data_IF_319647569772
#
_entry.id   IF_319647569772
#
_cell.length_a   1.000
_cell.length_b   1.000
_cell.length_c   1.000
_cell.angle_alpha   90.00
_cell.angle_beta   90.00
_cell.angle_gamma   90.00
#
_symmetry.space_group_name_H-M   'P 1'
#
loop_
_entity.id
_entity.type
_entity.pdbx_description
1 polymer ?
#
# COMPACT_ATOMS: atom_id res chain seq x y z
N UNK A 1 30.22 -12.27 14.09
CA UNK A 1 30.78 -12.20 12.40
C UNK A 1 29.14 -12.18 12.46
N UNK A 2 28.71 -11.18 11.59
CA UNK A 2 27.23 -10.63 11.19
C UNK A 2 27.03 -11.69 9.94
N UNK A 3 25.61 -12.17 9.78
CA UNK A 3 25.18 -12.87 8.85
C UNK A 3 24.96 -11.93 7.62
N UNK A 4 25.81 -12.12 6.40
CA UNK A 4 25.61 -11.60 5.16
C UNK A 4 23.92 -11.31 5.34
N UNK A 5 23.26 -10.29 5.23
CA UNK A 5 21.92 -10.22 4.88
C UNK A 5 21.50 -10.65 3.41
N UNK A 6 21.38 -11.40 3.13
CA UNK A 6 20.62 -11.99 1.82
C UNK A 6 19.39 -11.34 1.52
N UNK A 7 19.21 -10.89 0.50
CA UNK A 7 17.85 -10.45 -0.39
C UNK A 7 16.97 -10.81 0.38
N UNK A 8 16.09 -9.82 1.35
CA UNK A 8 15.21 -10.14 2.23
C UNK A 8 13.40 -10.52 0.85
N UNK A 9 13.05 -11.28 0.88
CA UNK A 9 12.00 -11.77 -0.31
C UNK A 9 11.20 -10.49 0.25
N UNK A 10 10.26 -9.68 -0.59
CA UNK A 10 9.76 -7.99 -0.49
C UNK A 10 8.13 -8.91 -0.89
N UNK A 11 7.22 -8.66 0.32
CA UNK A 11 6.11 -8.86 -0.39
C UNK A 11 5.43 -7.08 -0.45
N UNK A 12 4.56 -7.17 -1.54
CA UNK A 12 3.87 -6.24 -1.93
C UNK A 12 2.25 -6.93 -1.83
N UNK A 13 1.11 -5.80 -0.60
CA UNK A 13 -0.21 -6.23 -0.26
C UNK A 13 -0.98 -5.14 -0.71
N UNK A 14 -2.46 -5.73 -1.51
CA UNK A 14 -2.95 -4.56 -2.03
C UNK A 14 -4.57 -5.37 -1.54
N UNK A 15 -4.85 -4.71 -0.33
CA UNK A 15 -6.08 -5.20 0.09
C UNK A 15 -7.70 -4.73 -0.36
N UNK A 16 -8.04 -6.11 -0.66
CA UNK A 16 -9.29 -5.42 -0.81
C UNK A 16 -10.56 -3.86 -0.41
N UNK A 17 -11.19 -3.84 -1.13
CA UNK A 17 -11.48 -2.38 -1.17
C UNK A 17 -12.56 -1.88 -0.12
N UNK A 18 -12.89 -2.97 1.02
CA UNK A 18 -14.02 -2.98 1.19
C UNK A 18 -13.11 -2.70 3.01
N UNK A 19 -13.79 -1.30 3.84
CA UNK A 19 -12.96 -1.52 5.59
C UNK A 19 -12.49 -2.55 6.06
N UNK A 20 -13.46 -3.44 6.02
CA UNK A 20 -13.01 -4.52 6.69
C UNK A 20 -11.69 -6.15 6.40
N UNK A 21 -11.28 -5.59 5.52
CA UNK A 21 -9.97 -5.92 4.91
C UNK A 21 -9.11 -5.29 4.77
N UNK A 22 -8.82 -4.31 5.84
CA UNK A 22 -7.47 -3.05 5.79
C UNK A 22 -6.88 -3.92 7.44
N UNK A 23 -7.79 -4.12 8.07
CA UNK A 23 -7.19 -4.64 9.53
C UNK A 23 -5.95 -6.14 9.43
N UNK A 24 -7.28 -6.96 8.99
CA UNK A 24 -6.35 -8.69 8.73
C UNK A 24 -5.15 -8.17 7.85
N UNK A 25 -5.22 -7.46 7.03
CA UNK A 25 -3.84 -7.44 5.87
C UNK A 25 -2.99 -6.65 7.06
N UNK A 26 -2.94 -5.85 7.35
CA UNK A 26 -2.44 -5.18 8.32
C UNK A 26 -1.72 -6.29 9.22
N UNK A 27 -2.68 -7.26 10.31
CA UNK A 27 -1.97 -8.01 10.70
C UNK A 27 -1.10 -8.91 10.23
N UNK A 28 -1.71 -9.51 8.76
CA UNK A 28 -0.72 -10.47 8.08
C UNK A 28 0.91 -9.77 7.26
N UNK A 29 0.29 -8.19 7.71
CA UNK A 29 1.88 -7.82 7.24
C UNK A 29 2.69 -7.62 8.17
N UNK A 30 2.36 -7.42 9.53
CA UNK A 30 3.22 -7.47 10.63
C UNK A 30 3.69 -8.88 10.90
N UNK A 31 2.87 -9.95 10.95
CA UNK A 31 3.33 -11.35 10.92
C UNK A 31 4.60 -11.86 9.78
N UNK A 32 4.38 -11.53 8.80
CA UNK A 32 5.79 -11.05 7.67
C UNK A 32 6.35 -10.46 7.62
N UNK A 33 6.19 -9.08 7.96
CA UNK A 33 7.20 -8.94 8.37
C UNK A 33 8.64 -8.97 9.53
N UNK A 34 7.54 -9.78 10.64
CA UNK A 34 8.09 -10.37 11.95
C UNK A 34 9.15 -11.77 11.71
N UNK A 35 8.85 -12.48 10.46
CA UNK A 35 9.64 -13.21 9.36
C UNK A 35 10.52 -13.19 8.62
N UNK A 36 11.30 -11.81 8.73
CA UNK A 36 12.16 -11.14 8.00
C UNK A 36 11.81 -10.34 6.57
N UNK A 37 10.50 -10.27 6.15
CA UNK A 37 9.92 -9.62 4.63
C UNK A 37 10.36 -8.20 4.96
N UNK A 38 10.93 -7.89 3.32
CA UNK A 38 10.04 -6.39 3.47
C UNK A 38 9.27 -6.60 2.75
N UNK A 39 7.68 -5.70 3.61
CA UNK A 39 6.57 -4.91 2.82
C UNK A 39 5.96 -4.30 2.69
N UNK A 40 5.36 -3.92 1.56
CA UNK A 40 5.06 -2.85 1.03
C UNK A 40 3.52 -2.58 0.90
N UNK A 41 2.44 -2.17 1.39
CA UNK A 41 1.40 -2.11 1.97
C UNK A 41 0.92 -0.74 1.10
N UNK A 42 0.02 -1.57 -0.23
CA UNK A 42 -0.74 -0.76 -1.01
C UNK A 42 -2.04 -0.35 -0.45
N UNK A 43 -2.01 1.73 -0.39
CA UNK A 43 -3.39 1.73 -0.15
C UNK A 43 -4.50 1.93 -1.91
N UNK A 44 -5.23 2.17 -1.84
CA UNK A 44 -5.72 3.49 -3.21
C UNK A 44 -5.54 5.00 -2.46
N UNK A 45 -5.20 6.07 -3.18
CA UNK A 45 -5.37 7.27 -2.62
C UNK A 45 -6.42 7.39 -1.88
N UNK A 46 -8.07 7.08 -2.22
CA UNK A 46 -8.73 7.53 -1.38
C UNK A 46 -8.54 7.10 0.01
N UNK A 47 -8.23 5.74 0.48
CA UNK A 47 -8.07 5.40 1.78
C UNK A 47 -6.86 5.89 2.00
N UNK A 48 -5.60 6.05 1.27
CA UNK A 48 -4.49 6.42 1.88
C UNK A 48 -4.82 8.01 2.80
N UNK A 49 -5.29 9.03 1.59
CA UNK A 49 -5.77 10.15 2.59
C UNK A 49 -6.69 10.19 3.46
N UNK A 50 -7.90 9.41 3.49
CA UNK A 50 -8.85 8.71 4.62
C UNK A 50 -8.25 8.74 5.78
N UNK A 51 -7.15 7.64 5.79
CA UNK A 51 -5.77 7.75 6.83
C UNK A 51 -5.29 8.53 7.58
N UNK A 52 -4.70 9.19 6.53
CA UNK A 52 -4.08 10.59 7.05
C UNK A 52 -5.17 11.64 7.94
N UNK A 53 -5.97 11.92 7.22
CA UNK A 53 -6.91 12.49 8.02
C UNK A 53 -7.52 12.51 9.61
N UNK A 54 -7.28 10.94 9.64
CA UNK A 54 -8.16 10.10 10.89
C UNK A 54 -6.61 9.97 11.89
N UNK A 55 -5.78 10.06 11.23
CA UNK A 55 -4.29 9.46 12.52
C UNK A 55 -3.53 10.35 12.25
N UNK A 56 -3.26 10.96 11.16
CA UNK A 56 -2.24 12.22 10.94
C UNK A 56 -0.99 11.66 10.04
N UNK A 57 -0.34 12.48 9.69
CA UNK A 57 0.93 12.10 8.55
C UNK A 57 1.82 10.90 9.35
N UNK A 58 1.73 10.72 11.11
CA UNK A 58 2.89 9.38 11.46
C UNK A 58 2.02 8.37 11.01
N UNK A 59 0.61 8.69 10.64
CA UNK A 59 -0.13 6.88 10.49
C UNK A 59 0.58 6.26 9.15
N UNK A 60 1.36 6.52 8.19
CA UNK A 60 2.08 6.36 7.56
C UNK A 60 3.64 6.44 7.60
N UNK A 61 4.25 6.46 8.81
CA UNK A 61 5.80 6.43 9.29
C UNK A 61 5.69 5.12 9.36
N UNK A 62 6.49 4.49 8.42
CA UNK A 62 6.86 2.95 8.34
C UNK A 62 7.83 2.78 8.78
N UNK A 63 8.18 1.16 9.09
CA UNK A 63 9.18 1.10 9.50
C UNK A 63 10.76 0.73 8.16
N UNK A 64 11.63 0.85 8.14
CA UNK A 64 12.74 0.69 7.20
C UNK A 64 12.35 -0.28 6.19
N UNK A 65 11.64 -1.81 6.85
CA UNK A 65 11.54 -2.54 5.95
C UNK A 65 9.60 -2.56 5.67
N UNK A 66 9.15 -2.18 6.13
CA UNK A 66 7.43 -1.47 6.10
C UNK A 66 6.97 -0.50 5.35
N UNK A 67 6.59 -0.18 4.70
CA UNK A 67 6.46 0.80 3.68
C UNK A 67 4.46 0.91 3.41
N UNK A 68 4.44 2.55 3.13
CA UNK A 68 2.94 2.54 2.66
C UNK A 68 2.96 2.94 0.95
N UNK A 69 2.26 2.59 -0.26
CA UNK A 69 2.14 3.42 -0.93
C UNK A 69 0.96 3.50 -1.61
N UNK A 70 0.86 4.19 -2.63
CA UNK A 70 -1.19 4.46 -3.04
C UNK A 70 -0.60 4.62 -4.49
N UNK A 71 -2.14 4.08 -4.84
CA UNK A 71 -2.56 4.11 -6.59
C UNK A 71 -3.64 4.61 -6.46
N UNK A 72 -3.97 5.17 -7.84
CA UNK A 72 -5.60 5.82 -8.12
C UNK A 72 -6.47 4.31 -8.16
N UNK A 73 -7.54 4.31 -7.47
CA UNK A 73 -8.64 3.79 -7.77
C UNK A 73 -9.83 3.56 -8.93
N UNK A 74 -9.39 4.93 -9.86
CA UNK A 74 -10.11 4.92 -11.02
C UNK A 74 -11.34 5.57 -10.85
N UNK A 75 -12.08 6.02 -9.59
CA UNK A 75 -12.77 6.70 -9.21
C UNK A 75 -12.98 7.93 -9.03
N UNK A 76 -13.70 9.16 -9.57
CA UNK A 76 -13.70 10.50 -9.16
C UNK A 76 -13.20 10.44 -7.92
N UNK A 77 -12.40 12.04 -7.70
CA UNK A 77 -11.94 12.48 -6.49
C UNK A 77 -13.05 12.65 -4.98
N UNK A 78 -13.30 12.37 -4.13
CA UNK A 78 -14.23 12.18 -3.08
C UNK A 78 -13.38 12.74 -1.98
N UNK A 79 -14.32 13.73 -1.09
CA UNK A 79 -13.74 13.31 0.41
C UNK A 79 -14.43 13.53 1.61
N UNK A 80 -15.08 12.63 0.84
CA UNK A 80 -16.67 11.73 1.60
C UNK A 80 -15.44 11.06 2.72
N UNK A 81 -16.37 10.95 4.32
CA UNK A 81 -15.74 9.72 5.07
C UNK A 81 -17.12 8.85 5.32
N UNK A 82 -16.83 7.97 4.36
CA UNK A 82 -18.09 6.74 3.99
C UNK A 82 -17.09 6.13 2.92
N UNK A 83 -17.78 4.86 3.23
CA UNK A 83 -17.49 3.54 1.91
C UNK A 83 -17.99 4.19 0.75
N UNK A 84 -16.63 4.13 -0.58
CA UNK A 84 -17.10 4.67 -1.81
C UNK A 84 -18.05 3.54 -2.12
N UNK A 85 -18.72 3.53 -3.33
CA UNK A 85 -19.40 2.41 -4.44
C UNK A 85 -19.27 1.90 -5.07
N UNK A 86 -19.41 0.68 -4.01
CA UNK A 86 -18.71 -1.22 -4.57
C UNK A 86 -19.03 -1.50 -5.79
N UNK A 87 -19.87 -1.40 -6.50
CA UNK A 87 -19.85 -1.67 -7.76
C UNK A 87 -19.18 -1.03 -8.41
N UNK A 88 -18.99 0.38 -8.68
CA UNK A 88 -18.21 1.34 -9.43
C UNK A 88 -16.93 1.33 -8.92
N UNK A 89 -16.30 0.88 -8.05
CA UNK A 89 -14.70 0.67 -7.44
C UNK A 89 -14.32 -0.55 -7.88
N UNK A 90 -15.52 -1.57 -8.11
CA UNK A 90 -14.99 -3.10 -8.66
C UNK A 90 -14.75 -3.04 -10.01
N UNK A 91 -15.87 -2.35 -10.95
CA UNK A 91 -15.64 -1.93 -11.86
C UNK A 91 -14.51 -1.17 -12.59
N UNK A 92 -14.39 -0.22 -12.14
CA UNK A 92 -12.66 1.05 -12.00
C UNK A 92 -11.51 0.04 -11.61
N UNK A 93 -11.65 -0.89 -10.92
CA UNK A 93 -10.58 -1.47 -10.92
C UNK A 93 -10.19 -2.50 -11.82
N UNK A 94 -10.81 -3.59 -12.07
CA UNK A 94 -10.82 -4.10 -13.44
C UNK A 94 -10.88 -3.52 -14.67
N UNK A 95 -11.14 -2.20 -14.55
CA UNK A 95 -10.79 -1.66 -15.80
C UNK A 95 -9.42 -0.87 -15.90
N UNK A 96 -9.05 -0.11 -14.97
CA UNK A 96 -7.75 1.08 -15.13
C UNK A 96 -6.72 0.47 -13.87
N UNK A 97 -7.05 -0.72 -13.11
CA UNK A 97 -5.88 -0.73 -11.81
C UNK A 97 -4.79 -1.48 -12.38
N UNK A 98 -4.69 -2.16 -13.14
CA UNK A 98 -3.64 -3.45 -13.79
C UNK A 98 -2.15 -2.14 -14.18
N UNK A 99 -2.18 -1.02 -14.84
CA UNK A 99 -1.16 -0.23 -15.63
C UNK A 99 -0.62 0.51 -14.44
N UNK A 100 -1.51 0.94 -13.50
CA UNK A 100 -1.05 1.20 -11.86
C UNK A 100 -0.30 0.76 -11.43
N UNK A 101 -0.53 -0.69 -11.38
CA UNK A 101 -0.32 -1.58 -10.31
C UNK A 101 1.38 -1.75 -11.14
N UNK A 102 1.17 -1.87 -12.30
CA UNK A 102 2.44 -2.18 -12.92
C UNK A 102 3.95 -0.97 -12.96
N UNK A 103 3.29 -0.08 -12.69
CA UNK A 103 3.86 1.22 -12.58
C UNK A 103 4.51 1.36 -10.96
N UNK A 104 3.75 0.93 -10.17
CA UNK A 104 4.56 0.92 -8.65
C UNK A 104 5.38 -0.42 -8.99
N UNK A 105 5.12 -1.48 -9.29
CA UNK A 105 6.03 -2.74 -9.03
C UNK A 105 7.50 -2.44 -9.53
N UNK A 106 7.23 -1.57 -10.80
CA UNK A 106 8.58 -0.91 -12.13
C UNK A 106 9.10 -0.02 -10.99
N UNK A 107 8.64 0.59 -9.93
CA UNK A 107 9.74 1.75 -9.13
C UNK A 107 9.80 1.19 -8.18
N UNK A 108 9.05 -0.46 -7.72
CA UNK A 108 9.72 -0.72 -6.37
C UNK A 108 11.13 -1.78 -6.62
N UNK A 109 11.10 -2.14 -7.95
CA UNK A 109 12.02 -3.08 -8.31
C UNK A 109 13.45 -1.95 -8.68
N UNK A 110 13.08 -0.45 -8.81
CA UNK A 110 14.11 0.27 -9.10
C UNK A 110 15.21 0.21 -8.25
N UNK A 111 16.39 0.02 -8.13
CA UNK A 111 17.71 0.16 -7.18
C UNK A 111 18.02 1.45 -6.75
N UNK A 112 17.60 2.74 -7.47
CA UNK A 112 17.82 4.06 -7.25
C UNK A 112 16.69 4.47 -6.84
N UNK A 113 15.49 3.29 -6.23
CA UNK A 113 14.48 4.27 -5.66
C UNK A 113 14.60 4.14 -3.99
N UNK A 114 14.80 5.40 -3.34
CA UNK A 114 15.41 5.36 -2.16
C UNK A 114 14.64 4.47 -1.41
N UNK A 115 14.63 4.23 -0.14
CA UNK A 115 14.00 3.41 0.69
C UNK A 115 13.01 4.57 1.58
N UNK A 116 12.88 5.42 1.26
CA UNK A 116 11.82 6.15 2.05
C UNK A 116 10.37 6.68 0.80
N UNK A 117 9.51 7.00 1.31
CA UNK A 117 8.17 7.55 1.24
C UNK A 117 8.21 7.57 -0.59
N UNK A 118 7.46 6.87 -1.37
CA UNK A 118 6.88 6.73 -2.65
C UNK A 118 5.84 7.78 -3.07
N UNK A 119 5.53 8.95 -1.80
CA UNK A 119 4.58 9.59 -2.13
C UNK A 119 5.12 11.26 -2.18
N UNK A 120 5.05 12.38 -3.05
CA UNK A 120 4.91 13.45 -2.86
C UNK A 120 4.40 14.23 -1.48
#
# INVERSE_FOLDING_TARGET
MGLEEGEKPHAVCLPALAQGHITPMLEMAKLLHARGFHFTFVNTEFNHRRLLRSRGTAALDGLPSFRFAAIPDGLPPSEADATQDVPALCYAMATTFLPHLQALLAKLNDPSSGQGRLWP
#
